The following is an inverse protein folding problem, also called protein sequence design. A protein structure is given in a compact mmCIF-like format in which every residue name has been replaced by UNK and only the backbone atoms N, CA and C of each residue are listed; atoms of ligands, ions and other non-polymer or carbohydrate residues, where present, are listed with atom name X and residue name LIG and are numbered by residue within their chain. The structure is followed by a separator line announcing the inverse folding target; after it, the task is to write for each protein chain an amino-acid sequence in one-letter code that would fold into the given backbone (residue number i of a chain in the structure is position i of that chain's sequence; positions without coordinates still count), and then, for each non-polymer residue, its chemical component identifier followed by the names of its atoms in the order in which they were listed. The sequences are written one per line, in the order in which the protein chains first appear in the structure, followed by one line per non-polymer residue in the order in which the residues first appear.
data_IF_147996840742
#
_entry.id   IF_147996840742
#
_cell.length_a   1.000
_cell.length_b   1.000
_cell.length_c   1.000
_cell.angle_alpha   90.00
_cell.angle_beta   90.00
_cell.angle_gamma   90.00
#
_symmetry.space_group_name_H-M   'P 1'
#
loop_
_entity.id
_entity.type
_entity.pdbx_description
1 polymer ?
#
# COMPACT_ATOMS: atom_id res chain seq x y z
N UNK A 1 -7.54 10.67 29.39
CA UNK A 1 -7.40 9.75 28.45
C UNK A 1 -6.40 9.19 27.87
N UNK A 2 -6.52 7.56 28.01
CA UNK A 2 -5.19 7.29 27.91
C UNK A 2 -5.42 6.56 26.24
N UNK A 3 -4.72 7.52 25.49
CA UNK A 3 -4.06 7.05 24.09
C UNK A 3 -3.26 5.91 23.85
N UNK A 4 -3.49 4.82 22.94
CA UNK A 4 -3.54 3.27 22.83
C UNK A 4 -1.62 4.27 22.30
N UNK A 5 -1.09 4.10 23.26
CA UNK A 5 0.33 4.62 22.95
C UNK A 5 0.98 2.99 22.59
N UNK A 6 0.56 1.97 22.37
CA UNK A 6 0.93 0.36 22.13
C UNK A 6 1.12 0.57 20.05
N UNK A 7 0.52 0.99 19.74
CA UNK A 7 0.05 1.32 18.67
C UNK A 7 1.17 1.61 17.86
N UNK A 8 1.78 3.24 18.05
CA UNK A 8 3.21 3.89 17.64
C UNK A 8 4.32 3.25 18.18
N UNK A 9 4.05 2.89 19.47
CA UNK A 9 5.74 2.10 19.79
C UNK A 9 6.08 1.04 19.28
N UNK A 10 4.74 -0.08 18.28
CA UNK A 10 4.65 -0.91 17.74
C UNK A 10 5.46 -0.45 16.20
N UNK A 11 4.63 0.35 15.84
CA UNK A 11 5.30 1.09 14.68
C UNK A 11 6.76 1.68 14.27
N UNK A 12 7.12 2.26 15.69
CA UNK A 12 8.10 3.07 16.00
C UNK A 12 9.54 1.87 15.76
N UNK A 13 9.19 0.71 16.69
CA UNK A 13 9.84 -0.54 16.77
C UNK A 13 10.75 -1.63 15.06
N UNK A 14 9.02 -1.74 14.79
CA UNK A 14 9.27 -2.20 13.19
C UNK A 14 9.93 -1.28 12.35
N UNK A 15 9.26 -0.32 12.37
CA UNK A 15 11.07 1.13 11.52
C UNK A 15 12.23 0.77 12.17
N UNK A 16 12.49 0.94 13.11
CA UNK A 16 13.77 0.59 13.78
C UNK A 16 15.04 -0.46 13.40
N UNK A 17 13.93 -1.97 13.20
CA UNK A 17 14.28 -3.12 13.15
C UNK A 17 14.69 -3.08 11.72
N UNK A 18 14.02 -2.61 10.51
CA UNK A 18 13.80 -2.53 9.61
C UNK A 18 15.18 -1.86 8.80
N UNK A 19 15.80 -2.81 7.64
CA UNK A 19 16.76 -2.23 6.64
C UNK A 19 16.07 -1.17 5.54
N UNK A 20 15.29 -1.92 4.92
CA UNK A 20 14.53 -0.91 3.63
C UNK A 20 13.10 -0.69 3.67
N UNK A 21 12.26 -0.17 4.67
CA UNK A 21 11.17 0.06 4.62
C UNK A 21 10.33 0.31 4.04
N UNK A 22 9.37 -0.01 3.10
CA UNK A 22 8.43 0.82 2.39
C UNK A 22 7.15 0.56 3.04
N UNK A 23 5.56 1.69 2.93
CA UNK A 23 4.81 2.03 3.05
C UNK A 23 4.36 1.20 1.57
N UNK A 24 3.01 0.64 1.89
CA UNK A 24 2.04 0.02 0.76
C UNK A 24 0.51 0.50 1.53
N UNK A 25 0.16 1.07 0.60
CA UNK A 25 -1.59 0.77 0.26
C UNK A 25 -2.20 0.67 -0.97
N UNK A 26 -3.36 -0.45 -1.30
CA UNK A 26 -3.75 -1.26 -1.97
C UNK A 26 -4.16 -0.07 -3.29
N UNK A 27 -3.44 -0.22 -4.35
CA UNK A 27 -3.96 0.65 -5.25
C UNK A 27 -2.67 1.09 -5.59
N UNK A 28 -1.63 2.03 -4.40
CA UNK A 28 -0.82 2.90 -4.38
C UNK A 28 0.62 2.78 -4.90
N UNK A 29 1.57 2.98 -5.59
CA UNK A 29 2.70 2.25 -5.88
C UNK A 29 3.57 2.40 -4.43
N UNK A 30 4.42 1.70 -3.84
CA UNK A 30 5.05 1.16 -2.67
C UNK A 30 5.75 2.79 -1.97
N UNK A 31 5.57 3.29 -1.46
CA UNK A 31 6.51 4.50 -0.71
C UNK A 31 7.76 4.08 0.58
N UNK A 32 8.69 4.32 -0.01
CA UNK A 32 10.01 4.38 0.57
C UNK A 32 10.01 5.01 1.75
N UNK A 33 10.59 4.41 3.12
CA UNK A 33 9.88 5.29 4.28
C UNK A 33 11.39 6.12 4.59
N UNK A 34 11.74 7.32 4.00
CA UNK A 34 12.46 7.35 4.76
C UNK A 34 13.15 8.38 5.68
N UNK A 35 13.50 8.00 6.64
CA UNK A 35 13.87 8.73 7.64
C UNK A 35 13.14 10.34 8.19
N UNK A 36 13.38 11.42 6.67
CA UNK A 36 13.06 12.41 7.04
C UNK A 36 12.05 12.87 6.31
N UNK A 37 10.63 11.92 5.38
CA UNK A 37 10.27 11.92 4.94
C UNK A 37 8.65 11.30 5.22
N UNK A 38 9.06 10.92 6.37
CA UNK A 38 7.32 10.18 7.08
C UNK A 38 7.81 10.71 8.83
N UNK A 39 6.08 10.77 9.33
CA UNK A 39 5.86 11.45 10.49
C UNK A 39 4.37 10.21 10.97
N UNK A 40 5.13 9.98 12.50
CA UNK A 40 3.86 9.16 13.08
C UNK A 40 3.66 9.78 14.14
N UNK A 41 2.71 10.56 14.04
CA UNK A 41 1.88 12.00 14.88
C UNK A 41 0.46 11.25 15.99
N UNK A 42 0.20 12.04 17.25
CA UNK A 42 -1.11 12.06 17.52
C UNK A 42 -1.93 13.54 17.25
N UNK A 43 -2.69 13.25 16.41
CA UNK A 43 -3.37 14.69 15.79
C UNK A 43 -4.75 14.18 16.82
N UNK A 44 -5.65 15.27 17.14
CA UNK A 44 -6.67 15.24 18.06
C UNK A 44 -7.27 13.90 18.67
N UNK A 45 -6.66 13.25 18.87
CA UNK A 45 -7.05 11.87 19.85
C UNK A 45 -6.68 10.70 18.42
N UNK A 46 -6.41 10.94 17.27
CA UNK A 46 -6.11 10.10 16.64
C UNK A 46 -4.08 9.50 16.17
N UNK A 47 -4.13 8.73 16.07
CA UNK A 47 -2.76 8.43 15.75
C UNK A 47 -2.43 8.59 13.85
N UNK A 48 -1.32 9.09 13.58
CA UNK A 48 -1.38 9.45 12.23
C UNK A 48 -0.16 8.84 11.53
N UNK A 49 -0.21 8.23 11.04
CA UNK A 49 0.95 7.76 10.07
C UNK A 49 0.81 8.71 8.57
N UNK A 50 1.85 9.58 8.38
CA UNK A 50 1.89 10.25 7.01
C UNK A 50 3.54 9.91 6.46
N UNK A 51 3.26 9.86 5.06
CA UNK A 51 4.64 9.66 4.47
C UNK A 51 4.44 10.94 3.10
N UNK A 52 5.46 11.15 2.56
CA UNK A 52 6.00 11.94 1.33
C UNK A 52 7.05 11.95 0.60
N UNK A 53 6.52 12.21 -0.45
CA UNK A 53 7.53 12.55 -1.30
C UNK A 53 7.72 14.08 -2.23
N UNK A 54 8.07 14.02 -3.53
CA UNK A 54 8.54 15.22 -4.68
C UNK A 54 7.42 15.05 -5.57
N UNK A 55 6.54 13.89 -5.15
CA UNK A 55 5.53 13.61 -6.16
C UNK A 55 4.22 13.50 -5.22
N UNK A 56 4.01 13.00 -4.27
CA UNK A 56 3.07 12.92 -2.91
C UNK A 56 2.87 13.28 -2.14
N UNK A 57 1.93 13.32 -1.06
CA UNK A 57 1.83 13.03 0.32
C UNK A 57 -0.05 12.32 0.15
N UNK A 58 0.42 11.27 1.35
CA UNK A 58 -0.04 10.32 1.72
C UNK A 58 -0.24 10.36 3.66
N UNK A 59 -1.44 10.25 4.36
CA UNK A 59 -1.94 10.62 5.37
C UNK A 59 -2.82 9.50 5.74
N UNK A 60 -2.79 8.55 6.42
CA UNK A 60 -3.93 7.59 7.22
C UNK A 60 -3.72 7.43 8.46
N UNK A 61 -5.24 7.60 9.06
CA UNK A 61 -5.13 7.36 10.44
C UNK A 61 -5.31 5.89 10.80
N UNK A 62 -4.40 5.43 11.88
CA UNK A 62 -4.11 4.34 12.41
C UNK A 62 -5.47 3.96 13.34
N UNK A 63 -5.56 2.88 13.12
CA UNK A 63 -6.84 2.33 14.74
C UNK A 63 -6.53 1.21 15.16
N UNK A 64 -5.27 0.32 14.86
CA UNK A 64 -5.23 -0.75 15.64
C UNK A 64 -4.09 -1.56 14.64
N UNK A 65 -3.24 -2.51 14.95
CA UNK A 65 -2.26 -3.45 14.26
C UNK A 65 -3.15 -4.45 14.12
N UNK A 66 -3.57 -5.03 13.01
CA UNK A 66 -3.47 -6.09 12.15
C UNK A 66 -3.28 -7.06 12.34
N UNK A 67 -1.74 -7.34 11.70
CA UNK A 67 -0.77 -8.69 12.31
C UNK A 67 0.90 -8.06 11.85
N UNK A 68 1.38 -8.73 12.91
CA UNK A 68 2.62 -8.38 12.68
C UNK A 68 3.46 -9.68 12.94
N UNK A 69 4.11 -9.90 11.62
CA UNK A 69 5.53 -10.92 11.71
C UNK A 69 7.05 -10.20 10.56
N UNK A 70 7.39 -11.30 10.63
CA UNK A 70 9.25 -10.81 10.65
C UNK A 70 9.48 -10.00 9.22
N UNK A 71 9.61 -8.89 9.24
CA UNK A 71 9.39 -7.81 8.08
C UNK A 71 8.23 -7.20 7.08
N UNK A 72 7.21 -7.72 8.15
CA UNK A 72 5.93 -6.81 8.14
C UNK A 72 4.80 -6.39 9.08
N UNK A 73 4.44 -5.58 9.05
CA UNK A 73 3.18 -4.96 9.93
C UNK A 73 2.58 -4.41 8.90
N UNK A 74 0.59 -4.77 9.49
CA UNK A 74 -0.41 -4.98 8.60
C UNK A 74 -0.82 -3.41 9.78
N UNK A 75 -1.32 -3.07 9.67
CA UNK A 75 -2.13 -1.55 10.01
C UNK A 75 -3.67 -1.29 9.72
N UNK A 76 -4.38 -1.63 10.42
CA UNK A 76 -5.97 -1.20 10.45
C UNK A 76 -5.95 0.66 10.27
N UNK A 77 -6.20 0.76 8.93
CA UNK A 77 -6.60 2.31 9.61
C UNK A 77 -8.31 2.83 8.97
N UNK A 78 -8.32 3.97 9.47
CA UNK A 78 -9.99 4.42 8.77
C UNK A 78 -9.95 5.10 7.49
N UNK A 79 -10.90 4.52 6.84
CA UNK A 79 -11.31 5.54 5.51
C UNK A 79 -12.52 5.96 5.50
N UNK A 80 -13.03 6.96 4.62
CA UNK A 80 -14.17 7.64 4.32
C UNK A 80 -15.23 6.72 4.84
N UNK A 81 -16.53 7.20 5.33
CA UNK A 81 -17.49 7.08 5.87
C UNK A 81 -17.79 5.52 6.78
N UNK A 82 -16.73 5.66 7.59
CA UNK A 82 -16.40 4.71 8.54
C UNK A 82 -16.14 3.36 8.31
N UNK A 83 -15.81 3.47 7.31
CA UNK A 83 -15.21 2.00 6.57
C UNK A 83 -13.84 1.82 6.93
N UNK A 84 -12.92 0.79 7.26
CA UNK A 84 -11.55 0.39 7.19
C UNK A 84 -11.06 -0.20 6.08
N UNK A 85 -9.39 0.18 6.14
CA UNK A 85 -8.95 -0.68 5.06
C UNK A 85 -7.64 -1.14 5.74
N UNK A 86 -6.40 -1.59 5.14
CA UNK A 86 -5.53 -2.18 5.61
C UNK A 86 -4.14 -1.38 4.59
N UNK A 87 -3.37 -1.19 5.03
CA UNK A 87 -1.73 -0.91 4.65
C UNK A 87 -0.84 -1.11 5.10
N UNK A 88 0.18 -1.68 4.66
CA UNK A 88 1.16 -2.13 5.11
C UNK A 88 2.43 -1.75 5.10
N UNK A 89 3.68 -1.64 6.17
CA UNK A 89 4.86 -1.67 6.35
C UNK A 89 5.41 -2.81 5.93
N UNK A 90 6.50 -3.03 5.13
CA UNK A 90 7.24 -3.88 4.41
C UNK A 90 8.67 -3.83 4.87
N UNK A 91 9.72 -4.46 5.38
CA UNK A 91 11.14 -4.38 5.02
C UNK A 91 11.28 -5.24 3.81
N UNK A 92 12.14 -4.71 2.81
CA UNK A 92 12.26 -5.31 1.52
C UNK A 92 13.66 -5.65 1.79
N UNK A 93 14.52 -5.18 2.25
CA UNK A 93 15.43 -6.23 2.76
C UNK A 93 15.62 -7.69 3.19
N UNK A 94 14.74 -8.19 3.45
CA UNK A 94 13.85 -9.35 3.80
C UNK A 94 13.37 -10.24 2.71
N UNK A 95 13.67 -11.23 2.16
CA UNK A 95 13.39 -12.23 1.39
C UNK A 95 12.23 -11.85 1.32
N UNK A 96 11.47 -13.03 2.01
CA UNK A 96 10.32 -13.25 2.57
C UNK A 96 9.16 -11.86 2.18
N UNK A 97 9.78 -10.76 2.22
CA UNK A 97 8.69 -9.73 2.07
C UNK A 97 8.58 -9.13 0.97
N UNK A 98 9.58 -9.38 -0.09
CA UNK A 98 10.00 -9.01 -1.30
C UNK A 98 8.79 -9.34 -2.49
N UNK A 99 7.53 -10.47 -2.07
CA UNK A 99 6.77 -11.23 -2.87
C UNK A 99 5.70 -10.11 -2.50
N UNK A 100 4.92 -9.50 -1.37
CA UNK A 100 4.58 -8.57 -1.02
C UNK A 100 4.50 -7.30 -1.94
N UNK A 101 5.63 -6.58 -1.81
CA UNK A 101 6.01 -5.41 -2.70
C UNK A 101 5.70 -5.90 -4.13
N UNK A 102 6.27 -6.53 -4.38
CA UNK A 102 6.12 -7.01 -6.37
C UNK A 102 4.57 -6.70 -6.65
N UNK A 103 3.52 -7.43 -5.42
CA UNK A 103 2.20 -7.87 -5.65
C UNK A 103 1.42 -6.18 -5.81
N UNK A 104 2.20 -5.28 -4.79
CA UNK A 104 1.84 -3.67 -4.74
C UNK A 104 1.81 -3.39 -5.71
N UNK A 105 2.95 -3.56 -6.12
CA UNK A 105 3.58 -2.70 -7.92
C UNK A 105 3.03 -3.10 -8.91
N UNK A 106 2.49 -4.47 -8.53
CA UNK A 106 1.58 -4.71 -9.91
C UNK A 106 -0.03 -4.21 -9.76
N UNK A 107 -0.71 -4.29 -8.56
CA UNK A 107 -1.84 -3.79 -8.61
C UNK A 107 -1.81 -2.02 -8.54
N UNK A 108 -0.98 -1.13 -8.14
CA UNK A 108 -1.03 0.04 -8.88
C UNK A 108 -0.61 0.05 -10.03
N UNK A 109 0.35 -0.57 -10.95
CA UNK A 109 0.52 -0.36 -12.38
C UNK A 109 -1.42 -0.56 -13.50
N UNK A 110 -2.04 -2.13 -12.35
CA UNK A 110 -3.36 -1.98 -12.74
C UNK A 110 -4.08 -0.86 -13.17
N UNK A 111 -4.11 -0.30 -11.42
CA UNK A 111 -4.82 0.92 -11.62
C UNK A 111 -4.22 2.07 -12.41
N UNK A 112 -3.09 2.83 -12.56
CA UNK A 112 -2.79 3.59 -13.66
C UNK A 112 -2.86 3.02 -15.18
N UNK A 113 -2.34 1.90 -15.44
CA UNK A 113 -2.85 1.29 -16.66
C UNK A 113 -4.31 1.42 -16.85
N UNK A 114 -5.50 1.39 -16.28
CA UNK A 114 -6.98 1.77 -16.11
C UNK A 114 -7.07 2.86 -16.41
N UNK A 115 -6.65 4.20 -15.56
CA UNK A 115 -6.81 5.35 -16.18
C UNK A 115 -5.79 6.02 -17.82
N UNK A 116 -4.80 5.12 -18.29
CA UNK A 116 -3.95 5.32 -19.34
C UNK A 116 -5.21 4.64 -20.21
N UNK A 117 -5.72 3.67 -20.35
CA UNK A 117 -6.72 3.12 -21.11
C UNK A 117 -8.06 4.01 -21.31
N UNK A 118 -8.61 4.59 -20.09
CA UNK A 118 -9.37 5.59 -20.31
C UNK A 118 -9.50 6.99 -21.14
N UNK A 119 -8.10 7.37 -21.06
CA UNK A 119 -7.75 8.39 -22.01
C UNK A 119 -7.41 8.25 -23.47
N UNK A 120 -6.78 7.22 -23.53
CA UNK A 120 -6.47 6.59 -24.95
C UNK A 120 -7.67 6.27 -25.83
N UNK A 121 -8.29 5.69 -25.11
CA UNK A 121 -10.21 4.78 -25.61
C UNK A 121 -10.89 5.41 -25.43
N UNK A 122 -10.99 6.42 -25.48
CA UNK A 122 -12.53 6.99 -24.59
C UNK A 122 -13.84 6.81 -25.15
N UNK A 123 -14.04 6.55 -26.48
CA UNK A 123 -15.09 5.27 -27.33
C UNK A 123 -15.21 4.19 -26.25
N UNK A 124 -14.63 3.37 -25.85
CA UNK A 124 -14.55 1.96 -25.08
C UNK A 124 -14.28 1.81 -24.21
N UNK A 125 -15.82 0.99 -23.60
CA UNK A 125 -16.33 0.43 -22.42
C UNK A 125 -14.79 -0.57 -21.73
N UNK A 126 -14.18 -0.26 -20.92
CA UNK A 126 -13.22 -1.60 -20.09
C UNK A 126 -14.06 -1.80 -19.26
N UNK A 127 -14.07 -3.17 -19.71
CA UNK A 127 -14.87 -4.63 -19.54
C UNK A 127 -14.18 -5.43 -18.23
N UNK A 128 -12.75 -5.29 -18.01
CA UNK A 128 -11.59 -5.96 -17.07
C UNK A 128 -10.47 -5.56 -17.54
N UNK A 129 -10.13 -5.07 -15.93
CA UNK A 129 -8.33 -5.29 -15.67
C UNK A 129 -7.97 -6.16 -15.00
N UNK A 130 -6.73 -7.13 -15.25
CA UNK A 130 -6.40 -8.37 -14.77
C UNK A 130 -4.96 -8.19 -14.60
N UNK A 131 -4.86 -8.96 -13.68
CA UNK A 131 -2.98 -9.40 -13.37
C UNK A 131 -3.08 -10.65 -13.32
N UNK A 132 -4.26 -11.50 -13.11
CA UNK A 132 -4.57 -13.13 -12.57
C UNK A 132 -3.43 -13.69 -13.72
N UNK A 133 -3.32 -15.12 -12.52
CA UNK A 133 -2.71 -15.94 -13.86
C UNK A 133 -3.71 -16.39 -15.19
N UNK A 134 -3.43 -17.05 -16.27
CA UNK A 134 -4.51 -17.40 -17.12
C UNK A 134 -3.85 -18.56 -18.28
N UNK A 135 -3.81 -19.93 -17.46
CA UNK A 135 -3.03 -20.86 -17.95
C UNK A 135 -3.50 -21.15 -19.61
N UNK A 136 -4.53 -21.02 -19.81
CA UNK A 136 -5.46 -21.48 -20.91
C UNK A 136 -4.70 -20.41 -22.61
N UNK A 137 -4.52 -19.29 -21.84
CA UNK A 137 -3.88 -18.36 -22.98
C UNK A 137 -2.89 -18.08 -22.59
N UNK A 138 -1.98 -18.91 -21.53
CA UNK A 138 -0.45 -18.80 -21.52
C UNK A 138 -0.17 -17.07 -20.93
N UNK A 139 -1.20 -16.69 -20.01
CA UNK A 139 -0.76 -15.31 -19.79
C UNK A 139 -0.42 -15.10 -18.29
N UNK A 140 1.09 -14.56 -18.28
CA UNK A 140 1.48 -15.02 -16.99
C UNK A 140 1.26 -13.63 -16.23
N UNK A 141 1.36 -13.34 -14.62
CA UNK A 141 0.22 -12.67 -14.09
C UNK A 141 2.13 -11.53 -13.67
N UNK A 142 2.80 -11.46 -14.71
CA UNK A 142 3.50 -10.49 -14.68
C UNK A 142 3.25 -9.17 -14.95
N UNK A 143 2.22 -9.38 -15.68
CA UNK A 143 1.86 -8.16 -16.80
C UNK A 143 0.70 -7.78 -16.90
N UNK A 144 0.04 -6.70 -17.11
CA UNK A 144 -1.20 -6.30 -16.50
C UNK A 144 -1.98 -6.26 -18.00
N UNK A 145 -3.28 -6.83 -18.12
CA UNK A 145 -3.80 -6.64 -19.25
C UNK A 145 -5.61 -6.34 -19.11
N UNK A 146 -6.23 -5.48 -20.36
CA UNK A 146 -7.40 -4.98 -20.32
C UNK A 146 -8.32 -5.84 -21.27
N UNK A 147 -9.17 -6.06 -21.21
CA UNK A 147 -10.63 -6.04 -22.44
C UNK A 147 -11.16 -5.05 -22.58
N UNK A 148 -11.59 -4.84 -23.68
CA UNK A 148 -12.58 -3.25 -24.41
C UNK A 148 -13.42 -3.90 -24.95
N UNK A 149 -14.76 -3.05 -24.74
CA UNK A 149 -15.55 -3.53 -25.98
C UNK A 149 -16.11 -1.58 -26.19
#
# INVERSE_FOLDING_TARGET
MWHDSGQRETIQRFLAASAQPVFIEPGEDPYPLHPDRFAIQWQSGRLVFQVWDERRNLARRVIGIEEEKPGRLTLTVEKFARRTGSVQLIDIARPAAQAATRRSARQSFREEFRRYLRRQFPGWRIEEVTTETDLEHSLSPAYSRAFLK
#
